data_IF_588461251187
#
_entry.id   IF_588461251187
#
_cell.length_a   1.000
_cell.length_b   1.000
_cell.length_c   1.000
_cell.angle_alpha   90.00
_cell.angle_beta   90.00
_cell.angle_gamma   90.00
#
_symmetry.space_group_name_H-M   'P 1'
#
loop_
_entity.id
_entity.type
_entity.pdbx_description
1 polymer ?
#
# COMPACT_ATOMS: atom_id res chain seq x y z
N UNK A 1 6.48 17.08 -1.61
CA UNK A 1 6.01 16.57 -0.43
C UNK A 1 4.78 16.23 0.06
N UNK A 2 3.95 17.58 -0.64
CA UNK A 2 2.58 17.61 -0.26
C UNK A 2 1.83 17.09 -0.86
N UNK A 3 1.93 15.97 -2.42
CA UNK A 3 1.09 14.92 -3.14
C UNK A 3 0.35 14.03 -2.17
N UNK A 4 1.29 13.46 -1.29
CA UNK A 4 0.97 11.85 -1.31
C UNK A 4 -0.04 12.00 0.30
N UNK A 5 0.30 12.67 1.28
CA UNK A 5 -0.19 12.86 2.39
C UNK A 5 -1.58 13.42 2.40
N UNK A 6 -2.29 14.26 1.26
CA UNK A 6 -3.45 15.29 1.13
C UNK A 6 -4.27 14.28 0.78
N UNK A 7 -4.31 13.27 -0.73
CA UNK A 7 -4.93 12.12 -0.72
C UNK A 7 -5.58 10.97 0.34
N UNK A 8 -4.27 10.65 0.81
CA UNK A 8 -4.56 9.92 1.91
C UNK A 8 -5.61 10.58 3.42
N UNK A 9 -5.35 11.59 3.79
CA UNK A 9 -6.42 12.18 4.70
C UNK A 9 -7.93 12.17 4.12
N UNK A 10 -7.96 12.73 2.83
CA UNK A 10 -9.66 12.78 1.60
C UNK A 10 -10.30 11.80 2.75
N UNK A 11 -9.40 10.92 1.98
CA UNK A 11 -9.98 9.83 1.68
C UNK A 11 -10.09 8.71 2.43
N UNK A 12 -9.23 9.33 4.06
CA UNK A 12 -9.51 8.38 5.23
C UNK A 12 -9.25 7.54 5.01
N UNK A 13 -7.63 7.11 4.28
CA UNK A 13 -7.08 5.98 4.02
C UNK A 13 -5.88 5.94 4.65
N UNK A 14 -5.80 5.86 5.55
CA UNK A 14 -4.81 6.12 6.46
C UNK A 14 -4.79 5.94 7.83
N UNK A 15 -3.52 5.04 8.45
CA UNK A 15 -3.64 5.13 9.93
C UNK A 15 -2.10 5.62 10.81
N UNK A 16 -2.66 6.37 11.87
CA UNK A 16 -1.26 6.95 12.61
C UNK A 16 -1.34 6.05 13.73
N UNK A 17 -0.81 5.14 14.15
CA UNK A 17 0.02 4.97 15.54
C UNK A 17 0.19 5.51 16.62
N UNK A 18 0.09 5.49 17.68
CA UNK A 18 0.85 6.43 18.79
C UNK A 18 0.77 5.18 19.89
N UNK A 19 2.12 5.38 21.14
CA UNK A 19 2.36 4.95 22.01
C UNK A 19 2.96 5.94 23.36
N UNK A 20 1.92 5.84 24.14
CA UNK A 20 1.97 6.79 25.39
C UNK A 20 1.73 8.32 24.97
N UNK A 21 1.11 8.53 23.59
CA UNK A 21 0.73 9.41 23.24
C UNK A 21 1.32 10.12 22.35
N UNK A 22 3.00 9.89 22.34
CA UNK A 22 3.70 10.03 20.78
C UNK A 22 3.58 8.97 19.39
N UNK A 23 3.56 9.79 18.36
CA UNK A 23 3.63 9.02 17.10
C UNK A 23 4.69 7.99 16.71
N UNK A 24 4.47 6.63 16.71
CA UNK A 24 5.16 5.42 16.54
C UNK A 24 5.10 4.82 15.49
N UNK A 25 4.75 5.09 14.82
CA UNK A 25 4.16 4.76 13.16
C UNK A 25 2.89 5.26 12.43
N UNK A 26 3.43 5.35 10.96
CA UNK A 26 1.99 5.39 10.03
C UNK A 26 2.07 4.93 9.09
N UNK A 27 0.34 4.99 8.20
CA UNK A 27 0.50 3.70 7.77
C UNK A 27 -0.38 4.49 6.53
N UNK A 28 -0.33 4.53 5.13
CA UNK A 28 -1.54 4.53 4.39
C UNK A 28 -1.44 3.65 3.05
N UNK A 29 -2.89 3.93 2.77
CA UNK A 29 -3.17 3.07 1.63
C UNK A 29 -3.95 3.35 0.31
N UNK A 30 -3.75 3.04 -0.35
CA UNK A 30 -4.86 3.24 -2.15
C UNK A 30 -5.74 2.04 -2.54
N UNK A 31 -6.67 2.12 -2.90
CA UNK A 31 -7.86 1.19 -3.51
C UNK A 31 -7.56 1.78 -4.56
N UNK A 32 -6.60 0.80 -5.86
CA UNK A 32 -6.54 1.08 -7.54
C UNK A 32 -7.40 0.59 -7.85
N UNK A 33 -7.46 1.13 -9.33
CA UNK A 33 -8.38 0.15 -10.38
C UNK A 33 -6.85 -0.61 -10.57
N UNK A 34 -7.20 -1.50 -11.92
CA UNK A 34 -5.95 -2.10 -12.78
C UNK A 34 -5.04 -1.02 -13.29
N UNK A 35 -6.00 -0.11 -14.45
CA UNK A 35 -5.18 0.76 -14.96
C UNK A 35 -4.29 1.64 -14.02
N UNK A 36 -4.99 2.49 -13.13
CA UNK A 36 -3.79 3.07 -12.18
C UNK A 36 -3.08 1.97 -11.39
N UNK A 37 -3.12 0.89 -11.35
CA UNK A 37 -1.94 -0.04 -10.71
C UNK A 37 -0.85 -0.17 -11.46
N UNK A 38 -1.04 -0.15 -12.53
CA UNK A 38 0.04 -1.01 -13.68
C UNK A 38 0.68 0.59 -13.67
N UNK A 39 0.35 1.73 -13.66
CA UNK A 39 0.98 2.96 -13.85
C UNK A 39 1.99 3.08 -12.45
N UNK A 40 0.93 2.94 -11.40
CA UNK A 40 1.94 3.00 -10.35
C UNK A 40 3.14 1.91 -9.83
N UNK A 41 3.24 1.05 -10.43
CA UNK A 41 4.41 -0.25 -10.23
C UNK A 41 5.32 0.31 -11.24
N UNK A 42 5.32 0.90 -12.26
CA UNK A 42 6.45 1.49 -12.73
C UNK A 42 6.46 2.92 -12.48
N UNK A 43 6.09 4.10 -12.29
CA UNK A 43 6.74 5.02 -11.51
C UNK A 43 5.53 5.41 -10.55
N UNK A 44 5.89 5.06 -8.87
CA UNK A 44 4.90 5.28 -7.80
C UNK A 44 4.40 6.63 -7.68
N UNK A 45 5.04 7.55 -8.52
CA UNK A 45 5.24 9.04 -8.69
C UNK A 45 3.80 9.55 -9.58
N UNK A 46 3.06 8.08 -10.23
CA UNK A 46 2.37 8.45 -11.47
C UNK A 46 1.06 8.28 -10.44
N UNK A 47 0.84 8.16 -8.78
CA UNK A 47 -0.13 7.97 -8.07
C UNK A 47 -0.68 9.30 -7.90
N UNK A 48 -2.24 9.94 -8.90
CA UNK A 48 -2.66 11.17 -8.83
C UNK A 48 -4.00 10.94 -7.45
N UNK A 49 -4.68 11.88 -7.32
CA UNK A 49 -5.31 12.26 -5.79
C UNK A 49 -6.52 11.10 -6.58
N UNK A 50 -7.26 11.12 -7.63
CA UNK A 50 -8.61 10.46 -7.90
C UNK A 50 -8.05 8.91 -7.80
N UNK A 51 -6.64 8.75 -8.02
CA UNK A 51 -6.84 7.26 -8.02
C UNK A 51 -6.24 5.98 -7.18
N UNK A 52 -6.59 7.24 -5.41
CA UNK A 52 -6.30 6.45 -4.30
C UNK A 52 -7.64 5.86 -3.99
N UNK A 53 -8.76 5.87 -4.70
CA UNK A 53 -10.13 5.28 -4.67
C UNK A 53 -10.61 5.06 -5.99
N UNK A 54 -9.85 4.64 -7.12
CA UNK A 54 -10.75 3.71 -7.81
C UNK A 54 -11.12 2.86 -8.43
N UNK A 55 -10.53 1.86 -7.67
CA UNK A 55 -11.20 0.34 -7.81
C UNK A 55 -10.97 -0.46 -6.18
N UNK A 56 -10.55 -1.74 -6.32
CA UNK A 56 -10.57 -2.78 -5.32
C UNK A 56 -8.92 -3.23 -5.21
N UNK A 57 -8.25 -2.75 -6.10
CA UNK A 57 -6.86 -3.29 -5.73
C UNK A 57 -6.26 -2.68 -4.67
N UNK A 58 -5.80 -3.45 -3.51
CA UNK A 58 -5.49 -2.76 -2.54
C UNK A 58 -3.78 -2.72 -1.88
N UNK A 59 -3.20 -1.22 -1.79
CA UNK A 59 -2.11 -1.08 -1.89
C UNK A 59 -1.42 -0.08 -0.82
N UNK A 60 -0.61 -0.70 -0.12
CA UNK A 60 0.06 0.02 1.15
C UNK A 60 1.28 0.90 0.33
N UNK A 61 1.06 1.96 0.80
CA UNK A 61 1.52 3.55 0.07
C UNK A 61 3.05 3.62 1.06
N UNK A 62 3.03 4.05 2.35
CA UNK A 62 3.68 4.19 2.67
C UNK A 62 3.34 3.29 4.37
N UNK A 63 4.78 2.98 4.37
CA UNK A 63 4.57 2.22 6.05
C UNK A 63 5.65 2.63 6.76
N UNK A 64 5.47 3.56 7.65
CA UNK A 64 6.57 3.92 8.68
C UNK A 64 6.71 3.98 10.00
N UNK A 65 7.62 2.65 10.57
CA UNK A 65 7.63 2.39 11.95
C UNK A 65 9.37 2.37 12.70
N UNK A 66 9.45 3.69 12.92
CA UNK A 66 11.18 3.95 12.84
C UNK A 66 11.38 2.93 14.68
N UNK A 67 10.49 3.06 15.43
CA UNK A 67 10.71 2.55 16.91
C UNK A 67 10.31 0.99 17.44
N UNK A 68 10.47 0.42 16.36
CA UNK A 68 10.44 -1.19 16.39
C UNK A 68 8.93 -1.80 16.65
N UNK A 69 8.04 -0.79 16.17
CA UNK A 69 6.66 -0.74 16.59
C UNK A 69 5.94 -2.20 15.57
N UNK A 70 6.98 -2.42 14.28
CA UNK A 70 6.21 -2.88 12.78
C UNK A 70 5.92 -4.25 13.30
N UNK A 71 5.99 -4.75 14.17
CA UNK A 71 5.24 -6.03 14.41
C UNK A 71 3.77 -6.05 15.02
N UNK A 72 3.96 -5.02 16.02
CA UNK A 72 2.50 -4.79 16.41
C UNK A 72 1.66 -4.11 15.42
N UNK A 73 1.86 -2.88 14.59
CA UNK A 73 1.56 -2.26 13.59
C UNK A 73 1.02 -3.43 12.69
N UNK A 74 1.56 -4.43 12.28
CA UNK A 74 0.99 -5.40 11.06
C UNK A 74 0.08 -5.78 11.87
N UNK A 75 -0.07 -6.57 13.14
CA UNK A 75 -1.05 -7.21 13.30
C UNK A 75 -1.94 -6.40 13.52
N UNK A 76 -2.13 -5.62 14.06
CA UNK A 76 -3.64 -4.36 13.78
C UNK A 76 -4.11 -4.37 12.74
N UNK A 77 -3.18 -3.74 11.63
CA UNK A 77 -3.22 -3.77 10.17
C UNK A 77 -4.38 -5.00 9.83
N UNK A 78 -3.49 -6.56 9.91
CA UNK A 78 -4.17 -7.71 9.55
C UNK A 78 -5.32 -8.00 10.51
N UNK A 79 -5.71 -7.65 11.25
CA UNK A 79 -6.76 -8.37 12.52
C UNK A 79 -7.54 -6.93 12.64
N UNK A 80 -7.43 -5.61 11.84
CA UNK A 80 -8.91 -4.86 12.67
C UNK A 80 -8.76 -3.54 11.42
N UNK A 81 -7.73 -3.47 10.48
CA UNK A 81 -7.72 -2.46 9.28
C UNK A 81 -8.49 -2.94 7.65
N UNK A 82 -7.84 -4.25 7.28
CA UNK A 82 -7.87 -5.39 6.26
C UNK A 82 -7.92 -7.03 6.74
N UNK A 83 -9.03 -6.66 7.97
CA UNK A 83 -8.93 -8.16 8.00
C UNK A 83 -9.75 -9.11 7.19
N UNK A 84 -10.46 -8.63 6.42
CA UNK A 84 -10.94 -9.55 4.95
C UNK A 84 -10.46 -8.88 3.73
N UNK A 85 -9.45 -8.39 3.59
CA UNK A 85 -8.63 -7.70 2.68
C UNK A 85 -7.33 -8.07 2.19
N UNK A 86 -7.23 -8.15 1.08
CA UNK A 86 -5.91 -8.55 0.03
C UNK A 86 -5.51 -7.43 -0.11
N UNK A 87 -3.84 -7.51 0.10
CA UNK A 87 -3.40 -5.82 -0.81
C UNK A 87 -2.15 -6.29 -1.32
N UNK A 88 -1.31 -5.41 -1.27
CA UNK A 88 0.01 -5.36 -2.21
C UNK A 88 0.61 -4.17 -1.65
N UNK A 89 2.01 -4.42 -1.80
CA UNK A 89 3.22 -3.06 -1.60
C UNK A 89 4.49 -3.13 -2.41
N UNK A 90 4.92 -2.39 -2.65
CA UNK A 90 6.53 -2.70 -3.19
C UNK A 90 7.49 -2.25 -1.86
N UNK A 91 8.52 -3.61 -2.15
CA UNK A 91 10.07 -3.47 -1.33
C UNK A 91 10.92 -3.75 -2.09
N UNK A 92 11.93 -2.16 -1.75
CA UNK A 92 12.86 -2.26 -2.18
C UNK A 92 14.15 -2.97 -1.55
N UNK A 93 14.96 -3.32 -1.72
CA UNK A 93 16.38 -3.86 -0.83
C UNK A 93 17.36 -3.14 -0.91
N UNK A 94 18.27 -2.55 0.25
CA UNK A 94 19.41 -1.95 0.38
C UNK A 94 19.97 -2.39 -0.96
N UNK A 95 21.03 -1.20 -1.56
CA UNK A 95 22.37 -2.11 -2.82
C UNK A 95 21.40 -2.88 -4.05
N UNK A 96 20.00 -2.94 -4.33
CA UNK A 96 19.31 -3.39 -5.57
C UNK A 96 18.61 -2.53 -6.13
N UNK A 97 18.58 -2.70 -7.46
CA UNK A 97 18.11 -1.57 -8.52
C UNK A 97 16.60 -2.24 -8.85
N UNK A 98 16.67 -3.38 -8.48
CA UNK A 98 14.93 -3.76 -8.40
C UNK A 98 14.24 -3.91 -7.25
N UNK A 99 12.39 -3.38 -7.23
CA UNK A 99 11.66 -3.28 -6.96
C UNK A 99 10.94 -4.60 -6.58
N UNK A 100 10.81 -5.11 -5.91
CA UNK A 100 9.88 -6.09 -5.27
C UNK A 100 8.40 -5.70 -5.14
N UNK A 101 7.49 -6.25 -5.72
CA UNK A 101 5.64 -6.42 -4.98
C UNK A 101 6.12 -8.03 -4.22
N UNK A 102 5.33 -7.38 -3.14
CA UNK A 102 4.70 -8.40 -2.04
C UNK A 102 3.53 -8.20 -1.64
N UNK A 103 2.90 -9.61 -1.48
CA UNK A 103 1.73 -9.76 -1.13
C UNK A 103 0.85 -9.95 0.22
N UNK A 104 0.34 -9.40 0.40
CA UNK A 104 -0.38 -9.06 2.52
C UNK A 104 -1.84 -9.69 2.15
N UNK A 105 -2.39 -10.07 3.03
CA UNK A 105 -3.65 -10.64 3.33
C UNK A 105 -4.35 -9.95 4.45
N UNK A 106 -5.36 -9.64 4.77
CA UNK A 106 -6.33 -9.62 6.13
C UNK A 106 -6.07 -11.12 7.12
N UNK A 107 -6.62 -10.98 8.67
CA UNK A 107 -6.43 -12.24 9.05
C UNK A 107 -7.56 -13.68 8.50
N UNK A 108 -8.71 -12.94 7.79
CA UNK A 108 -10.11 -13.49 7.33
C UNK A 108 -9.66 -13.74 5.72
N UNK A 109 -8.62 -13.04 5.24
CA UNK A 109 -8.49 -13.34 3.84
C UNK A 109 -7.44 -14.00 3.37
N UNK A 110 -7.49 -15.07 4.04
CA UNK A 110 -6.21 -16.14 3.67
C UNK A 110 -6.67 -16.50 2.67
N UNK A 111 -7.95 -17.42 1.95
CA UNK A 111 -8.15 -17.59 1.11
C UNK A 111 -8.70 -17.15 -0.20
N UNK A 112 -9.10 -15.80 0.29
CA UNK A 112 -9.21 -14.66 -0.90
C UNK A 112 -7.89 -14.73 -1.52
N UNK A 113 -8.89 -14.26 -2.85
CA UNK A 113 -7.84 -13.90 -4.22
C UNK A 113 -7.44 -12.76 -4.34
N UNK A 114 -5.40 -12.66 -4.32
CA UNK A 114 -5.17 -11.68 -4.58
C UNK A 114 -4.55 -11.69 -6.03
N UNK A 115 -5.38 -11.22 -6.92
CA UNK A 115 -4.90 -10.71 -8.26
C UNK A 115 -3.82 -10.86 -8.34
N UNK A 116 -3.01 -11.26 -9.44
CA UNK A 116 -0.99 -10.88 -9.77
C UNK A 116 -1.20 -9.71 -10.40
N UNK A 117 0.18 -8.94 -10.63
CA UNK A 117 0.34 -7.59 -11.16
C UNK A 117 0.68 -7.96 -12.51
N UNK A 118 0.48 -8.04 -13.52
CA UNK A 118 0.55 -7.97 -14.65
C UNK A 118 1.73 -7.05 -15.08
N UNK A 119 3.36 -7.33 -14.84
CA UNK A 119 4.02 -6.51 -15.45
C UNK A 119 4.68 -6.27 -16.45
N UNK A 120 3.89 -7.66 -17.64
CA UNK A 120 4.28 -7.04 -19.07
C UNK A 120 3.40 -6.27 -19.87
N UNK A 121 2.10 -5.73 -18.71
CA UNK A 121 1.03 -5.38 -19.62
C UNK A 121 1.18 -4.08 -19.37
N UNK A 122 1.96 -3.80 -18.22
CA UNK A 122 2.07 -2.48 -17.41
C UNK A 122 3.58 -1.92 -18.27
N UNK A 123 4.52 -2.90 -18.95
CA UNK A 123 5.50 -2.16 -20.15
C UNK A 123 5.38 -1.79 -21.14
N UNK A 124 3.95 -2.67 -21.72
CA UNK A 124 4.02 -2.21 -22.80
C UNK A 124 2.97 -0.90 -22.49
N UNK A 125 2.88 -0.57 -21.61
CA UNK A 125 1.47 1.04 -21.94
C UNK A 125 2.91 2.11 -21.54
N UNK A 126 4.03 2.19 -21.95
CA UNK A 126 5.17 3.04 -21.79
C UNK A 126 6.36 2.87 -22.79
N UNK A 127 6.45 1.66 -23.72
CA UNK A 127 6.35 1.61 -25.16
C UNK A 127 5.81 2.09 -26.19
#
# INVERSE_FOLDING_TARGET
>A
MQQWVYPAIINKQFRIYRNKGKPCGYVSWAWMSEAVEQKYILDTGSLLPEGWKSGDRGWLIDFIAPFGDTRRIVNDLKSNVFCDDVGRYLRVKPGSDTMQVKYVHGVNAIKTDNPTVDLKKAEQLFG
#
